data_IF_436774084843
#
_entry.id   IF_436774084843
#
_cell.length_a   1.000
_cell.length_b   1.000
_cell.length_c   1.000
_cell.angle_alpha   90.00
_cell.angle_beta   90.00
_cell.angle_gamma   90.00
#
_symmetry.space_group_name_H-M   'P 1'
#
loop_
_entity.id
_entity.type
_entity.pdbx_description
1 polymer ?
#
# COMPACT_ATOMS: atom_id res chain seq x y z
N UNK A 1 -21.67 -11.05 -79.70
CA UNK A 1 -20.32 -11.92 -79.00
C UNK A 1 -20.28 -12.07 -77.88
N UNK A 2 -20.03 -12.63 -77.17
CA UNK A 2 -19.45 -13.14 -75.53
C UNK A 2 -18.59 -11.90 -74.72
N UNK A 3 -18.23 -11.23 -74.25
CA UNK A 3 -17.14 -11.84 -72.95
C UNK A 3 -17.51 -11.12 -71.67
N UNK A 4 -17.56 -12.03 -70.99
CA UNK A 4 -17.91 -12.07 -69.17
C UNK A 4 -16.94 -11.67 -68.66
N UNK A 5 -17.31 -10.58 -67.45
CA UNK A 5 -15.84 -10.38 -66.55
C UNK A 5 -17.03 -9.91 -65.48
N UNK A 6 -17.41 -11.11 -64.51
CA UNK A 6 -17.81 -11.25 -63.23
C UNK A 6 -16.56 -10.81 -62.28
N UNK A 7 -16.83 -9.84 -61.34
CA UNK A 7 -15.82 -9.69 -60.74
C UNK A 7 -16.57 -9.99 -59.40
N UNK A 8 -15.77 -10.86 -58.92
CA UNK A 8 -15.40 -11.44 -57.97
C UNK A 8 -15.16 -10.76 -56.61
N UNK A 9 -15.95 -10.48 -55.48
CA UNK A 9 -15.67 -9.29 -54.20
C UNK A 9 -15.44 -10.77 -53.08
N UNK A 10 -14.05 -11.00 -53.11
CA UNK A 10 -13.64 -11.81 -52.12
C UNK A 10 -14.11 -10.76 -50.58
N UNK A 11 -15.43 -11.15 -50.05
CA UNK A 11 -15.36 -10.65 -48.78
C UNK A 11 -14.93 -11.54 -47.91
N UNK A 12 -13.28 -10.89 -47.51
CA UNK A 12 -12.17 -11.57 -46.43
C UNK A 12 -13.25 -11.56 -44.64
N UNK A 13 -13.61 -12.63 -44.75
CA UNK A 13 -13.90 -13.07 -43.26
C UNK A 13 -12.97 -12.99 -42.52
N UNK A 14 -12.50 -12.02 -41.86
CA UNK A 14 -11.62 -11.89 -40.76
C UNK A 14 -12.38 -12.97 -39.70
N UNK A 15 -11.62 -13.67 -39.22
CA UNK A 15 -12.25 -14.47 -38.36
C UNK A 15 -11.76 -13.76 -37.13
N UNK A 16 -12.36 -13.57 -36.05
CA UNK A 16 -11.90 -12.95 -34.79
C UNK A 16 -11.33 -14.18 -34.28
N UNK A 17 -9.80 -13.81 -33.81
CA UNK A 17 -9.50 -14.30 -33.14
C UNK A 17 -9.85 -15.30 -31.77
N UNK A 18 -9.66 -16.49 -31.33
CA UNK A 18 -10.40 -17.20 -30.47
C UNK A 18 -9.66 -16.15 -28.87
N UNK A 19 -11.14 -15.53 -28.66
CA UNK A 19 -10.45 -14.51 -27.13
C UNK A 19 -11.03 -16.38 -26.17
N UNK A 20 -9.67 -15.76 -25.74
CA UNK A 20 -8.95 -17.22 -24.32
C UNK A 20 -10.19 -17.28 -23.81
N UNK A 21 -11.01 -17.69 -23.13
CA UNK A 21 -12.39 -17.72 -22.43
C UNK A 21 -11.18 -17.78 -21.11
N UNK A 22 -11.20 -16.75 -20.03
CA UNK A 22 -10.03 -16.94 -18.94
C UNK A 22 -11.95 -17.44 -17.98
N UNK A 23 -12.29 -18.28 -18.33
CA UNK A 23 -13.38 -19.18 -17.51
C UNK A 23 -12.84 -20.01 -16.33
N UNK A 24 -11.52 -19.54 -15.94
CA UNK A 24 -10.83 -20.48 -14.81
C UNK A 24 -10.76 -19.81 -13.97
N UNK A 25 -11.20 -20.34 -12.84
CA UNK A 25 -11.29 -19.87 -11.25
C UNK A 25 -10.34 -18.97 -11.10
N UNK A 26 -9.96 -18.00 -10.79
CA UNK A 26 -9.11 -17.24 -10.28
C UNK A 26 -8.52 -17.66 -8.99
N UNK A 27 -7.86 -18.38 -9.22
CA UNK A 27 -6.93 -19.35 -7.91
C UNK A 27 -6.06 -18.10 -7.19
N UNK A 28 -6.29 -17.62 -6.05
CA UNK A 28 -5.81 -16.86 -5.36
C UNK A 28 -4.76 -17.55 -4.05
N UNK A 29 -4.71 -18.51 -4.25
CA UNK A 29 -4.00 -19.30 -3.80
C UNK A 29 -2.24 -18.61 -3.47
N UNK A 30 -2.03 -18.77 -2.24
CA UNK A 30 -0.83 -17.94 -1.63
C UNK A 30 0.31 -18.81 -2.56
N UNK A 31 0.35 -18.33 -3.65
CA UNK A 31 1.52 -19.13 -4.43
C UNK A 31 2.32 -17.43 -4.17
N UNK A 32 4.62 -18.43 -3.87
CA UNK A 32 4.97 -17.43 -4.05
C UNK A 32 5.50 -16.36 -5.09
N UNK A 33 5.55 -15.37 -4.75
CA UNK A 33 5.08 -14.18 -5.30
C UNK A 33 6.66 -14.27 -6.28
N UNK A 34 6.42 -13.87 -7.49
CA UNK A 34 8.05 -14.00 -8.26
C UNK A 34 8.79 -12.49 -7.94
N UNK A 35 10.06 -13.08 -7.79
CA UNK A 35 10.78 -11.88 -7.35
C UNK A 35 10.80 -10.87 -8.73
N UNK A 36 10.41 -10.67 -9.81
CA UNK A 36 10.17 -9.85 -10.37
C UNK A 36 9.07 -9.01 -10.36
N UNK A 37 8.19 -9.44 -9.80
CA UNK A 37 6.52 -8.81 -9.27
C UNK A 37 6.99 -8.11 -7.93
N UNK A 38 7.93 -8.59 -7.07
CA UNK A 38 8.35 -7.91 -5.86
C UNK A 38 9.27 -6.58 -6.03
N UNK A 39 9.97 -7.06 -6.91
CA UNK A 39 10.71 -5.32 -7.02
C UNK A 39 10.07 -4.75 -7.86
N UNK A 40 8.98 -5.11 -8.92
CA UNK A 40 8.24 -4.36 -9.47
C UNK A 40 7.22 -3.05 -8.47
N UNK A 41 6.90 -3.73 -7.59
CA UNK A 41 6.13 -3.33 -6.72
C UNK A 41 6.99 -1.97 -5.71
N UNK A 42 8.17 -3.12 -5.30
CA UNK A 42 8.98 -1.95 -4.38
C UNK A 42 9.39 -1.03 -5.21
N UNK A 43 9.96 -1.06 -6.43
CA UNK A 43 9.92 0.09 -7.19
C UNK A 43 9.03 1.40 -7.40
N UNK A 44 8.06 0.72 -7.66
CA UNK A 44 6.62 1.70 -7.15
C UNK A 44 6.44 2.69 -6.26
N UNK A 45 6.34 1.77 -4.78
CA UNK A 45 6.29 1.96 -3.91
C UNK A 45 7.45 3.11 -3.03
N UNK A 46 8.62 3.13 -3.87
CA UNK A 46 10.39 3.52 -3.49
C UNK A 46 10.33 4.87 -4.93
N UNK A 47 9.32 4.83 -5.82
CA UNK A 47 9.55 6.07 -7.05
C UNK A 47 9.36 8.02 -6.05
N UNK A 48 8.32 7.26 -5.60
CA UNK A 48 7.88 8.81 -4.58
C UNK A 48 7.86 9.46 -3.89
N UNK A 49 8.55 10.79 -3.52
CA UNK A 49 8.77 11.38 -2.62
C UNK A 49 7.55 10.87 -1.19
N UNK A 50 8.66 11.16 0.22
CA UNK A 50 7.37 10.35 1.20
C UNK A 50 7.08 12.76 1.44
N UNK A 51 5.81 11.70 2.29
CA UNK A 51 5.16 13.30 2.71
C UNK A 51 5.99 13.66 3.60
N UNK A 52 6.16 15.38 3.44
CA UNK A 52 6.94 16.12 4.98
C UNK A 52 7.19 15.25 6.24
N UNK A 53 7.76 15.38 6.77
CA UNK A 53 8.09 14.54 8.43
C UNK A 53 8.07 13.13 8.19
N UNK A 54 8.07 11.98 7.09
CA UNK A 54 8.29 11.12 7.05
C UNK A 54 9.77 10.47 6.88
N UNK A 55 9.90 9.95 8.02
CA UNK A 55 11.74 9.26 7.80
C UNK A 55 11.54 8.60 6.60
N UNK A 56 13.36 8.54 6.20
CA UNK A 56 13.66 8.31 5.17
C UNK A 56 14.05 6.73 5.84
N UNK A 57 14.66 6.23 6.65
CA UNK A 57 15.09 5.02 7.16
C UNK A 57 13.51 4.08 7.61
N UNK A 58 14.25 2.70 7.08
CA UNK A 58 12.48 1.84 7.28
C UNK A 58 11.93 1.84 8.25
N UNK A 59 13.24 1.89 9.63
CA UNK A 59 12.81 1.27 11.04
C UNK A 59 12.00 2.47 11.58
N UNK A 60 12.40 3.65 11.37
CA UNK A 60 12.09 4.98 12.25
C UNK A 60 10.91 5.04 10.93
N UNK A 61 10.31 4.64 9.86
CA UNK A 61 9.26 5.00 8.74
C UNK A 61 8.46 4.35 9.49
N UNK A 62 8.43 2.41 9.83
CA UNK A 62 7.53 1.87 10.20
C UNK A 62 6.74 2.31 11.32
N UNK A 63 7.45 2.66 12.29
CA UNK A 63 7.27 3.81 13.60
C UNK A 63 6.26 4.46 13.24
N UNK A 64 6.44 5.39 12.40
CA UNK A 64 5.58 6.90 11.94
C UNK A 64 4.92 5.82 11.18
N UNK A 65 4.38 4.85 9.99
CA UNK A 65 3.38 4.65 9.68
C UNK A 65 2.23 4.10 10.68
N UNK A 66 2.67 3.31 11.75
CA UNK A 66 1.91 2.64 12.42
C UNK A 66 1.35 3.50 13.76
N UNK A 67 1.83 4.67 13.70
CA UNK A 67 1.59 5.59 14.66
C UNK A 67 0.35 6.73 13.83
N UNK A 68 0.65 6.91 12.93
CA UNK A 68 -0.75 7.09 11.73
C UNK A 68 -1.97 6.64 11.90
N UNK A 69 -1.72 5.46 11.47
CA UNK A 69 -3.05 4.04 11.84
C UNK A 69 -3.73 3.93 13.09
N UNK A 70 -2.50 4.06 13.70
CA UNK A 70 -3.12 4.15 15.32
C UNK A 70 -3.84 5.22 15.64
N UNK A 71 -3.28 6.45 15.17
CA UNK A 71 -4.10 7.61 15.50
C UNK A 71 -5.09 7.81 14.61
N UNK A 72 -5.74 7.41 13.27
CA UNK A 72 -6.47 7.29 12.65
C UNK A 72 -7.60 5.97 13.10
N UNK A 73 -7.41 5.23 13.62
CA UNK A 73 -8.12 4.41 14.16
C UNK A 73 -8.87 5.20 15.56
N UNK A 74 -7.88 5.78 16.38
CA UNK A 74 -8.24 6.26 17.92
C UNK A 74 -9.57 7.70 17.06
N UNK A 75 -9.35 8.19 16.07
CA UNK A 75 -10.28 9.33 15.85
C UNK A 75 -11.46 8.69 15.52
N UNK A 76 -11.49 7.28 14.68
CA UNK A 76 -12.83 6.52 14.49
C UNK A 76 -13.66 6.03 15.60
N UNK A 77 -12.60 5.43 16.45
CA UNK A 77 -13.52 5.33 18.05
C UNK A 77 -13.93 6.58 18.65
N UNK A 78 -13.96 8.11 18.41
CA UNK A 78 -14.73 8.70 18.62
C UNK A 78 -16.24 8.99 18.11
N UNK A 79 -16.44 8.19 17.30
CA UNK A 79 -17.72 8.71 16.53
C UNK A 79 -18.62 8.08 16.81
N UNK A 80 -19.44 8.42 17.11
CA UNK A 80 -21.08 8.56 18.77
C UNK A 80 -21.90 7.40 17.31
N UNK A 81 -22.16 7.25 16.54
CA UNK A 81 -23.31 6.85 15.50
C UNK A 81 -22.72 6.15 14.10
N UNK A 82 -21.36 5.22 14.51
CA UNK A 82 -20.20 4.50 13.91
C UNK A 82 -21.23 3.71 12.79
N UNK A 83 -21.36 3.54 11.53
CA UNK A 83 -21.87 2.70 10.31
C UNK A 83 -20.87 1.79 10.51
N UNK A 84 -21.68 0.55 9.43
CA UNK A 84 -20.83 -0.89 9.09
C UNK A 84 -19.50 -0.84 8.66
N UNK A 85 -19.21 0.26 7.71
CA UNK A 85 -18.09 0.63 7.25
C UNK A 85 -16.87 0.86 7.85
N UNK A 86 -17.29 1.67 9.07
CA UNK A 86 -16.47 2.43 9.85
C UNK A 86 -16.19 1.71 11.10
N UNK A 87 -16.53 0.60 11.40
CA UNK A 87 -15.98 -0.26 12.41
C UNK A 87 -15.36 -1.23 11.33
N UNK A 88 -15.71 -1.64 9.86
CA UNK A 88 -14.90 -2.55 9.40
C UNK A 88 -13.40 -1.72 9.00
N UNK A 89 -13.59 -0.32 8.67
CA UNK A 89 -11.63 0.88 8.51
C UNK A 89 -11.28 0.42 9.97
N UNK A 90 -11.91 0.58 10.79
CA UNK A 90 -11.35 0.66 12.74
C UNK A 90 -10.77 -0.70 12.45
N UNK A 91 -11.62 -1.95 11.98
CA UNK A 91 -11.02 -3.36 12.32
C UNK A 91 -9.89 -3.74 11.47
N UNK A 92 -9.80 -3.37 10.16
CA UNK A 92 -8.29 -2.95 9.07
C UNK A 92 -7.68 -2.47 9.76
N UNK A 93 -7.47 -1.38 10.02
CA UNK A 93 -6.51 -0.46 10.57
C UNK A 93 -5.66 -0.89 11.79
N UNK A 94 -6.89 -1.53 12.69
CA UNK A 94 -5.94 -2.25 14.09
C UNK A 94 -5.22 -3.62 13.41
N UNK A 95 -5.17 -4.28 12.39
CA UNK A 95 -4.23 -5.22 12.45
C UNK A 95 -3.49 -5.06 11.17
N UNK A 96 -3.39 -3.91 10.43
CA UNK A 96 -2.27 -3.39 9.95
C UNK A 96 -1.77 -2.69 11.20
N UNK A 97 -2.04 -1.70 11.73
CA UNK A 97 -1.33 -1.55 13.09
C UNK A 97 -0.15 -2.34 13.55
N UNK A 98 -1.07 -3.84 13.56
CA UNK A 98 -0.44 -4.96 14.28
C UNK A 98 0.67 -5.55 13.76
N UNK A 99 0.41 -5.42 12.21
CA UNK A 99 1.23 -6.07 11.77
C UNK A 99 2.61 -4.94 11.32
N UNK A 100 2.48 -3.63 11.85
CA UNK A 100 3.82 -2.95 11.88
C UNK A 100 4.29 -3.01 12.99
N UNK A 101 3.42 -3.50 14.11
CA UNK A 101 4.21 -3.26 15.48
C UNK A 101 4.87 -4.94 15.19
N UNK A 102 4.33 -6.03 14.59
CA UNK A 102 5.04 -6.98 14.64
C UNK A 102 6.47 -6.88 13.95
N UNK A 103 6.38 -6.21 12.71
CA UNK A 103 7.38 -6.12 11.90
C UNK A 103 9.19 -5.46 12.72
N UNK A 104 8.49 -3.97 13.66
CA UNK A 104 9.40 -3.50 14.39
C UNK A 104 9.89 -4.26 15.46
N UNK A 105 8.81 -5.07 16.27
CA UNK A 105 9.39 -6.17 17.35
C UNK A 105 10.55 -7.16 16.95
N UNK A 106 10.07 -7.28 15.23
CA UNK A 106 10.89 -8.64 14.76
C UNK A 106 12.61 -8.15 14.58
N UNK A 107 12.64 -6.48 14.18
CA UNK A 107 13.73 -5.52 14.21
C UNK A 107 14.41 -5.16 15.01
N UNK A 108 13.83 -4.99 15.97
CA UNK A 108 14.21 -4.60 16.88
C UNK A 108 16.01 -4.92 17.57
N UNK A 109 15.99 -5.88 18.07
CA UNK A 109 17.24 -6.61 17.93
C UNK A 109 18.32 -6.15 17.34
N UNK A 110 17.82 -5.85 15.98
CA UNK A 110 19.28 -5.24 14.78
C UNK A 110 19.64 -4.21 14.60
N UNK A 111 18.42 -3.12 15.96
CA UNK A 111 18.50 -1.63 15.78
C UNK A 111 19.47 -1.26 16.62
N UNK A 112 19.98 -0.68 16.19
CA UNK A 112 21.52 0.99 17.11
C UNK A 112 20.54 1.67 18.28
N UNK A 113 21.08 1.94 19.14
CA UNK A 113 19.90 2.88 20.13
C UNK A 113 19.48 4.73 19.31
N UNK A 114 20.30 4.67 18.46
CA UNK A 114 19.65 6.33 18.05
C UNK A 114 18.68 5.72 16.86
N UNK A 115 18.73 4.52 16.27
CA UNK A 115 17.65 4.25 15.09
C UNK A 115 16.13 3.88 16.00
N UNK A 116 16.67 3.25 17.30
CA UNK A 116 14.90 3.17 18.46
C UNK A 116 14.57 4.58 18.81
N UNK A 117 15.45 5.17 19.09
CA UNK A 117 15.22 7.19 19.96
C UNK A 117 14.46 7.67 18.32
N UNK A 118 15.00 7.65 16.90
CA UNK A 118 14.50 8.13 15.93
C UNK A 118 13.49 7.15 15.62
N UNK A 119 12.53 6.27 15.79
CA UNK A 119 11.90 5.66 15.42
C UNK A 119 10.60 6.18 16.86
N UNK A 120 11.11 6.00 17.95
CA UNK A 120 10.75 6.68 18.71
C UNK A 120 9.74 8.29 18.41
N UNK A 121 10.53 8.95 18.25
CA UNK A 121 10.58 10.58 17.99
C UNK A 121 9.53 10.64 16.80
N UNK A 122 9.53 9.93 15.83
CA UNK A 122 8.66 9.22 14.36
C UNK A 122 7.94 9.18 14.69
N UNK A 123 7.26 8.59 15.64
CA UNK A 123 5.78 7.67 16.11
C UNK A 123 5.10 9.00 16.83
N UNK A 124 6.11 9.34 17.77
CA UNK A 124 5.11 10.89 18.63
C UNK A 124 4.96 12.19 17.68
N UNK A 125 5.82 12.14 16.52
CA UNK A 125 5.02 13.64 15.33
C UNK A 125 3.87 12.76 15.10
N UNK A 126 4.13 11.78 14.11
CA UNK A 126 2.82 11.06 13.74
C UNK A 126 1.26 11.13 14.66
N UNK A 127 1.59 10.57 15.64
CA UNK A 127 0.79 10.71 16.82
C UNK A 127 0.21 11.78 17.12
N UNK A 128 1.25 12.76 16.99
CA UNK A 128 0.58 14.51 17.08
C UNK A 128 -0.12 14.99 16.13
N UNK A 129 -0.05 14.44 15.03
CA UNK A 129 -1.00 15.16 13.58
C UNK A 129 -2.55 14.67 14.19
N UNK A 130 -2.96 14.01 14.86
CA UNK A 130 -4.49 13.74 14.98
C UNK A 130 -4.80 14.62 16.04
N UNK A 131 -3.74 15.07 16.97
CA UNK A 131 -3.94 15.71 18.76
C UNK A 131 -5.33 17.13 18.16
N UNK A 132 -4.88 17.83 16.66
CA UNK A 132 -5.54 18.63 16.31
C UNK A 132 -6.93 18.60 16.03
N UNK A 133 -7.77 17.20 15.83
CA UNK A 133 -8.72 16.92 15.48
C UNK A 133 -9.60 15.97 16.47
N UNK A 134 -8.97 15.28 17.59
CA UNK A 134 -9.65 14.98 18.84
C UNK A 134 -10.49 15.38 19.51
N UNK A 135 -10.24 16.39 19.53
CA UNK A 135 -11.48 17.47 20.03
C UNK A 135 -12.03 18.64 19.45
N UNK A 136 -12.16 18.08 17.91
CA UNK A 136 -13.60 18.98 16.55
C UNK A 136 -14.66 18.42 17.03
N UNK A 137 -15.44 19.10 16.53
CA UNK A 137 -16.90 18.62 16.55
C UNK A 137 -16.66 17.09 15.47
N UNK A 138 -17.85 16.16 15.68
CA UNK A 138 -18.12 14.93 15.58
C UNK A 138 -17.92 15.05 13.82
N UNK A 139 -18.86 16.12 13.05
CA UNK A 139 -18.93 16.33 11.55
C UNK A 139 -17.09 15.70 11.34
N UNK A 140 -16.53 17.38 11.64
CA UNK A 140 -15.09 17.02 11.47
C UNK A 140 -14.05 15.88 11.49
N UNK A 141 -14.16 15.54 12.44
CA UNK A 141 -13.47 13.99 13.09
C UNK A 141 -14.25 13.02 12.00
N UNK A 142 -15.50 12.79 11.49
CA UNK A 142 -15.81 11.88 10.79
C UNK A 142 -15.27 11.99 9.03
N UNK A 143 -15.43 13.50 8.97
CA UNK A 143 -14.42 13.92 7.16
C UNK A 143 -12.96 13.20 7.57
N UNK A 144 -12.58 13.94 8.68
CA UNK A 144 -11.02 13.57 8.20
C UNK A 144 -11.10 11.36 8.67
N UNK A 145 -11.44 11.42 9.22
CA UNK A 145 -11.99 9.74 9.52
C UNK A 145 -12.14 9.14 8.10
N UNK A 146 -12.95 9.78 7.22
CA UNK A 146 -13.38 8.92 5.62
C UNK A 146 -12.60 9.55 4.47
N UNK A 147 -11.69 10.35 5.12
CA UNK A 147 -10.54 11.01 3.83
C UNK A 147 -8.96 10.25 4.25
N UNK A 148 -8.89 9.61 5.04
CA UNK A 148 -7.66 9.01 5.94
C UNK A 148 -7.64 7.37 4.86
N UNK A 149 -7.28 7.12 3.88
CA UNK A 149 -7.92 5.74 3.37
C UNK A 149 -6.21 5.19 3.22
N UNK A 150 -5.62 4.31 3.30
CA UNK A 150 -3.95 3.91 2.57
C UNK A 150 -3.10 4.78 2.98
N UNK A 151 -2.10 3.52 3.91
CA UNK A 151 -0.91 4.51 3.69
C UNK A 151 -0.32 4.10 2.07
N UNK A 152 0.77 4.93 2.06
CA UNK A 152 1.63 4.26 0.73
C UNK A 152 2.14 2.75 0.95
N UNK A 153 2.12 2.22 -0.78
CA UNK A 153 3.02 0.96 -0.17
C UNK A 153 4.32 0.81 0.08
N UNK A 154 4.82 2.15 0.38
CA UNK A 154 5.70 2.01 0.58
C UNK A 154 6.07 1.17 2.59
N UNK A 155 5.30 2.02 3.25
CA UNK A 155 4.88 1.48 4.80
C UNK A 155 5.12 -0.05 4.68
N UNK A 156 4.27 -0.88 3.66
CA UNK A 156 4.04 -2.10 3.78
C UNK A 156 5.73 -2.84 3.58
N UNK A 157 6.12 -1.96 2.47
CA UNK A 157 7.71 -2.70 1.67
C UNK A 157 8.47 -2.68 3.15
N UNK A 158 8.56 -1.41 3.32
CA UNK A 158 9.43 -1.20 4.61
C UNK A 158 9.10 -2.03 5.42
N UNK A 159 8.14 -2.11 5.99
CA UNK A 159 7.37 -3.39 7.21
C UNK A 159 8.40 -5.14 6.75
N UNK A 160 8.24 -5.12 5.79
CA UNK A 160 8.19 -6.46 4.66
C UNK A 160 10.22 -6.22 5.01
N UNK A 161 11.24 -5.59 4.42
CA UNK A 161 12.05 -5.08 4.72
C UNK A 161 12.92 -5.04 6.02
N UNK A 162 12.07 -4.82 6.91
CA UNK A 162 12.73 -4.64 8.41
C UNK A 162 12.90 -5.78 9.00
N UNK A 163 11.10 -6.54 8.85
CA UNK A 163 10.87 -7.82 9.49
C UNK A 163 11.79 -8.94 9.08
N UNK A 164 12.41 -8.41 7.89
CA UNK A 164 13.08 -9.92 6.67
C UNK A 164 14.71 -9.68 6.67
N UNK A 165 14.91 -8.22 7.64
CA UNK A 165 16.89 -7.90 7.49
C UNK A 165 16.83 -7.46 6.02
N UNK A 166 16.26 -7.20 5.45
CA UNK A 166 16.92 -7.01 3.81
C UNK A 166 17.35 -5.51 4.12
N UNK A 167 18.59 -5.38 3.74
CA UNK A 167 19.38 -4.34 3.99
C UNK A 167 20.03 -3.57 2.43
N UNK A 168 19.51 -4.50 1.32
CA UNK A 168 19.95 -4.11 -0.16
C UNK A 168 18.98 -3.23 0.13
N UNK A 169 19.53 -1.61 -0.89
CA UNK A 169 18.59 -1.04 -2.08
C UNK A 169 17.31 -1.23 -2.34
N UNK A 170 16.70 -0.54 -2.23
CA UNK A 170 15.12 -1.00 -2.57
C UNK A 170 15.41 -0.85 -4.32
N UNK A 171 14.66 -1.73 -5.01
CA UNK A 171 14.58 -1.74 -6.71
C UNK A 171 14.29 -0.17 -7.28
N UNK A 172 15.05 0.16 -7.82
CA UNK A 172 14.56 1.52 -8.56
C UNK A 172 13.29 1.55 -9.98
N UNK A 173 12.70 2.62 -10.57
CA UNK A 173 12.34 2.92 -11.82
C UNK A 173 13.11 1.55 -12.70
N UNK A 174 14.09 1.98 -13.12
CA UNK A 174 14.69 1.91 -14.19
C UNK A 174 15.66 0.18 -13.90
N UNK A 175 15.82 -0.24 -12.69
CA UNK A 175 16.04 -1.63 -12.31
C UNK A 175 14.71 -2.35 -12.81
N UNK A 176 13.47 -2.32 -12.76
CA UNK A 176 12.75 -2.73 -13.45
C UNK A 176 11.86 -2.22 -14.98
N UNK A 177 12.64 -1.56 -15.65
CA UNK A 177 12.28 -1.03 -16.77
C UNK A 177 11.30 0.14 -16.79
N UNK A 178 10.79 0.74 -16.14
CA UNK A 178 9.67 1.93 -15.97
C UNK A 178 10.18 2.78 -16.68
N UNK A 179 11.61 3.58 -16.38
CA UNK A 179 12.45 4.48 -17.41
C UNK A 179 13.33 3.95 -18.39
#
# INVERSE_FOLDING_TARGET
MLITLVSALVLSTQTPAPARAQDGVVTTAPGVEAVETERFREAVAYANPMPRGAPEGDYPLVAWCEALVNGHVALGETLTNRDPLDLDIIRLGKLEAADFRAALNAAEPRQTAATRAAATAAAAEATAKWTPLAGQEEAVRSQAFGLFFGLPGRCEHAARRIRAGITTAPATPRDVGLE
#
